data_IF_366821305485
#
_entry.id   IF_366821305485
#
_cell.length_a   1.000
_cell.length_b   1.000
_cell.length_c   1.000
_cell.angle_alpha   90.00
_cell.angle_beta   90.00
_cell.angle_gamma   90.00
#
_symmetry.space_group_name_H-M   'P 1'
#
loop_
_entity.id
_entity.type
_entity.pdbx_description
1 polymer ?
#
# COMPACT_ATOMS: atom_id res chain seq x y z
N UNK A 1 -20.68 33.73 11.13
CA UNK A 1 -19.16 32.96 10.84
C UNK A 1 -19.60 31.37 11.17
N UNK A 2 -20.15 31.18 12.61
CA UNK A 2 -20.33 29.53 12.94
C UNK A 2 -21.26 28.78 12.56
N UNK A 3 -22.46 29.67 11.70
CA UNK A 3 -23.65 28.91 10.98
C UNK A 3 -23.58 28.49 9.51
N UNK A 4 -22.42 29.31 9.13
CA UNK A 4 -21.93 29.30 7.59
C UNK A 4 -21.07 28.16 7.42
N UNK A 5 -20.25 27.63 8.71
CA UNK A 5 -19.41 26.66 8.76
C UNK A 5 -20.54 25.18 8.86
N UNK A 6 -21.28 25.56 9.79
CA UNK A 6 -22.18 24.48 9.86
C UNK A 6 -23.08 23.66 8.71
N UNK A 7 -23.63 24.95 8.25
CA UNK A 7 -24.37 24.65 6.66
C UNK A 7 -23.38 23.80 5.83
N UNK A 8 -22.47 24.60 5.48
CA UNK A 8 -21.18 24.00 4.93
C UNK A 8 -20.46 22.28 5.24
N UNK A 9 -20.42 21.92 6.42
CA UNK A 9 -19.70 20.69 6.47
C UNK A 9 -21.42 19.93 6.41
N UNK A 10 -22.49 20.30 7.20
CA UNK A 10 -24.04 19.45 6.74
C UNK A 10 -23.77 18.96 4.92
N UNK A 11 -23.73 20.06 4.13
CA UNK A 11 -23.97 20.01 2.70
C UNK A 11 -22.73 18.83 2.43
N UNK A 12 -21.78 19.15 2.87
CA UNK A 12 -20.24 17.82 2.40
C UNK A 12 -20.87 16.84 2.97
N UNK A 13 -21.53 16.58 4.49
CA UNK A 13 -21.83 15.22 5.16
C UNK A 13 -22.82 14.87 3.98
N UNK A 14 -24.21 15.27 3.36
CA UNK A 14 -24.86 14.93 3.01
C UNK A 14 -24.66 14.39 1.48
N UNK A 15 -23.79 15.39 0.32
CA UNK A 15 -23.40 14.51 -0.68
C UNK A 15 -22.27 13.83 -0.66
N UNK A 16 -21.43 13.18 0.54
CA UNK A 16 -20.64 12.02 0.79
C UNK A 16 -21.83 10.63 1.09
N UNK A 17 -22.44 11.23 1.95
CA UNK A 17 -23.92 9.54 2.07
C UNK A 17 -24.28 9.56 1.14
N UNK A 18 -24.88 10.36 0.29
CA UNK A 18 -25.16 10.59 -0.69
C UNK A 18 -24.76 9.70 -2.33
N UNK A 19 -23.20 9.89 -2.47
CA UNK A 19 -22.38 9.26 -3.37
C UNK A 19 -22.46 7.92 -2.52
N UNK A 20 -22.10 6.98 -1.35
CA UNK A 20 -21.47 6.32 -0.83
C UNK A 20 -23.15 4.94 -1.11
N UNK A 21 -23.99 5.97 -0.74
CA UNK A 21 -25.43 5.12 -0.86
C UNK A 21 -25.70 4.89 -2.41
N UNK A 22 -25.47 5.79 -3.20
CA UNK A 22 -25.14 5.24 -4.62
C UNK A 22 -24.11 4.31 -4.98
N UNK A 23 -22.92 4.27 -4.74
CA UNK A 23 -22.04 3.36 -4.69
C UNK A 23 -22.63 2.27 -4.58
N UNK A 24 -23.13 2.05 -2.91
CA UNK A 24 -23.82 0.61 -2.45
C UNK A 24 -24.56 -0.02 -2.99
N UNK A 25 -25.41 0.93 -2.93
CA UNK A 25 -26.79 0.49 -4.09
C UNK A 25 -26.42 -0.06 -5.59
N UNK A 26 -25.45 0.63 -6.15
CA UNK A 26 -24.91 -0.02 -7.68
C UNK A 26 -24.64 -1.35 -7.42
N UNK A 27 -23.41 -1.42 -6.55
CA UNK A 27 -22.91 -2.87 -5.69
C UNK A 27 -23.84 -3.81 -5.42
N UNK A 28 -25.01 -3.27 -5.16
CA UNK A 28 -26.11 -4.55 -4.33
C UNK A 28 -26.83 -5.22 -5.84
N UNK A 29 -26.73 -3.98 -6.32
CA UNK A 29 -27.43 -4.45 -7.74
C UNK A 29 -26.69 -5.21 -9.04
N UNK A 30 -25.54 -5.11 -8.87
CA UNK A 30 -24.76 -5.95 -9.81
C UNK A 30 -24.64 -6.66 -9.06
N UNK A 31 -24.77 -6.78 -7.66
CA UNK A 31 -24.37 -8.43 -7.09
C UNK A 31 -25.96 -9.24 -7.45
N UNK A 32 -26.71 -8.79 -7.61
CA UNK A 32 -28.25 -9.69 -7.99
C UNK A 32 -28.37 -9.54 -9.20
N UNK A 33 -27.89 -9.04 -9.63
CA UNK A 33 -28.44 -9.00 -10.95
C UNK A 33 -27.40 -9.98 -11.58
N UNK A 34 -26.24 -10.39 -11.26
CA UNK A 34 -25.59 -11.89 -11.62
C UNK A 34 -25.36 -12.44 -11.10
N UNK A 35 -26.50 -12.63 -9.95
CA UNK A 35 -25.93 -13.62 -8.83
C UNK A 35 -25.05 -13.92 -8.16
N UNK A 36 -23.98 -12.80 -7.56
CA UNK A 36 -22.67 -12.61 -7.34
C UNK A 36 -21.48 -12.39 -7.82
N UNK A 37 -21.81 -12.79 -9.37
CA UNK A 37 -20.33 -13.43 -9.90
C UNK A 37 -19.62 -11.96 -10.69
N UNK A 38 -19.98 -10.62 -10.22
CA UNK A 38 -19.64 -9.39 -10.40
C UNK A 38 -18.78 -9.08 -9.35
N UNK A 39 -18.58 -9.87 -8.07
CA UNK A 39 -17.46 -9.74 -6.95
C UNK A 39 -16.18 -10.25 -7.69
N UNK A 40 -16.28 -11.37 -8.78
CA UNK A 40 -15.28 -11.67 -9.09
C UNK A 40 -14.91 -10.71 -10.56
N UNK A 41 -15.57 -9.34 -10.72
CA UNK A 41 -14.65 -8.39 -11.80
C UNK A 41 -13.88 -7.47 -11.14
N UNK A 42 -13.91 -7.22 -9.31
CA UNK A 42 -13.48 -6.35 -8.55
C UNK A 42 -12.38 -6.90 -7.68
N UNK A 43 -12.48 -8.21 -6.94
CA UNK A 43 -12.06 -9.53 -6.38
C UNK A 43 -12.36 -10.51 -6.23
N UNK A 44 -11.00 -11.05 -6.50
CA UNK A 44 -10.55 -12.52 -6.67
C UNK A 44 -10.25 -13.30 -8.04
N UNK A 45 -10.67 -11.97 -9.12
CA UNK A 45 -10.22 -11.84 -10.43
C UNK A 45 -9.87 -13.11 -10.79
N UNK A 46 -8.59 -13.24 -10.77
CA UNK A 46 -7.53 -14.10 -11.22
C UNK A 46 -7.51 -15.42 -9.99
N UNK A 47 -7.89 -16.47 -10.22
CA UNK A 47 -7.82 -17.54 -9.02
C UNK A 47 -6.11 -17.78 -9.02
N UNK A 48 -5.12 -17.48 -9.42
CA UNK A 48 -3.48 -17.74 -9.43
C UNK A 48 -3.15 -16.88 -9.02
N UNK A 49 -3.68 -15.55 -8.50
CA UNK A 49 -3.56 -14.49 -7.95
C UNK A 49 -3.39 -14.20 -6.50
N UNK A 50 -4.49 -14.84 -6.13
CA UNK A 50 -5.16 -14.69 -4.68
C UNK A 50 -4.21 -14.82 -3.72
N UNK A 51 -4.28 -13.86 -2.93
CA UNK A 51 -3.58 -14.23 -1.90
C UNK A 51 -1.64 -13.94 -1.95
N UNK A 52 -1.27 -14.33 -2.92
CA UNK A 52 -0.07 -15.23 -4.17
C UNK A 52 1.31 -14.02 -3.73
N UNK A 53 1.13 -12.83 -3.53
CA UNK A 53 2.19 -11.92 -3.09
C UNK A 53 2.61 -12.10 -1.61
N UNK A 54 2.04 -12.63 -0.63
CA UNK A 54 1.96 -13.10 0.53
C UNK A 54 3.51 -14.56 0.53
N UNK A 55 2.35 -15.30 -0.66
CA UNK A 55 2.87 -16.68 -0.43
C UNK A 55 3.88 -16.50 -1.54
N UNK A 56 4.05 -16.05 -2.72
CA UNK A 56 5.51 -16.09 -3.16
C UNK A 56 6.22 -15.49 -2.81
N UNK A 57 6.46 -14.08 -1.88
CA UNK A 57 7.35 -13.41 -1.44
C UNK A 57 8.08 -14.29 0.25
N UNK A 58 7.09 -14.99 0.57
CA UNK A 58 7.70 -15.83 1.60
C UNK A 58 8.50 -17.36 0.99
N UNK A 59 8.47 -18.10 0.09
CA UNK A 59 8.93 -18.90 -0.59
C UNK A 59 10.37 -18.19 -1.39
N UNK A 60 10.15 -16.79 -1.38
CA UNK A 60 11.72 -16.32 -1.93
C UNK A 60 12.26 -16.03 -0.64
N UNK A 61 11.95 -15.73 0.02
CA UNK A 61 12.83 -15.46 1.02
C UNK A 61 13.06 -16.62 2.40
N UNK A 62 12.58 -17.73 2.00
CA UNK A 62 12.50 -19.09 3.17
C UNK A 62 14.08 -19.67 2.13
N UNK A 63 14.71 -19.13 1.11
CA UNK A 63 15.98 -20.02 0.90
C UNK A 63 17.39 -19.21 1.27
N UNK A 64 16.32 -18.46 1.93
CA UNK A 64 17.61 -16.81 2.83
C UNK A 64 18.48 -16.24 1.67
N UNK A 65 17.87 -16.08 0.55
CA UNK A 65 18.52 -15.28 -1.01
C UNK A 65 17.10 -14.99 -1.50
N UNK A 66 16.37 -14.21 -1.35
CA UNK A 66 15.66 -13.43 -2.34
C UNK A 66 15.86 -12.68 -2.90
N UNK A 67 17.19 -11.98 -2.75
CA UNK A 67 17.66 -10.75 -4.31
C UNK A 67 18.12 -11.97 -5.45
N UNK A 68 18.92 -13.17 -5.37
CA UNK A 68 18.69 -14.09 -6.28
C UNK A 68 17.85 -14.52 -7.12
N UNK A 69 16.54 -14.33 -6.29
CA UNK A 69 15.52 -14.67 -7.13
C UNK A 69 14.70 -13.59 -7.63
N UNK A 70 15.49 -12.21 -7.97
CA UNK A 70 14.93 -11.20 -8.83
C UNK A 70 13.93 -10.83 -7.66
N UNK A 71 13.63 -10.13 -6.60
CA UNK A 71 13.06 -10.07 -5.50
C UNK A 71 13.46 -8.61 -5.76
N UNK A 72 12.56 -7.70 -5.21
CA UNK A 72 12.35 -6.17 -5.99
C UNK A 72 12.06 -5.57 -4.43
N UNK A 73 11.83 -5.99 -3.38
CA UNK A 73 11.17 -5.35 -1.97
C UNK A 73 12.75 -5.43 -1.22
N UNK A 74 12.50 -4.21 -0.02
CA UNK A 74 13.66 -3.70 0.96
C UNK A 74 13.77 -4.73 1.80
N UNK A 75 14.74 -5.21 2.22
CA UNK A 75 15.05 -6.26 2.77
C UNK A 75 13.76 -6.80 4.49
N UNK A 76 13.55 -5.64 5.45
CA UNK A 76 12.94 -5.58 6.07
C UNK A 76 11.17 -6.23 5.76
N UNK A 77 11.01 -6.30 4.48
CA UNK A 77 9.80 -7.38 3.80
C UNK A 77 10.11 -8.54 4.04
N UNK A 78 10.95 -9.00 3.76
CA UNK A 78 11.23 -10.30 3.47
C UNK A 78 12.05 -10.77 5.44
N UNK A 79 12.46 -10.28 6.27
CA UNK A 79 12.39 -10.48 7.13
C UNK A 79 11.24 -10.52 8.07
N UNK A 80 10.54 -9.71 7.74
CA UNK A 80 8.53 -9.83 8.02
C UNK A 80 8.12 -11.17 7.99
N UNK A 81 8.36 -11.68 6.83
CA UNK A 81 7.86 -12.91 5.81
C UNK A 81 8.29 -14.29 6.39
N UNK A 82 9.84 -14.06 7.08
CA UNK A 82 10.58 -14.71 7.20
C UNK A 82 9.89 -15.08 8.88
N UNK A 83 9.31 -14.32 9.44
CA UNK A 83 8.78 -14.72 10.88
C UNK A 83 7.57 -15.87 9.72
N UNK A 84 6.69 -15.29 9.14
CA UNK A 84 5.33 -15.68 8.98
C UNK A 84 5.86 -17.49 8.37
N UNK A 85 6.75 -17.52 7.44
CA UNK A 85 7.41 -18.59 6.73
C UNK A 85 7.43 -19.87 8.14
N UNK A 86 7.58 -19.33 9.64
CA UNK A 86 7.97 -20.46 10.36
C UNK A 86 6.89 -21.16 10.78
N UNK A 87 5.31 -20.56 10.52
CA UNK A 87 3.95 -21.17 10.65
C UNK A 87 3.38 -21.46 9.72
N UNK A 88 4.25 -22.05 7.96
CA UNK A 88 3.85 -22.63 7.12
C UNK A 88 3.96 -23.86 7.05
N UNK A 89 3.76 -24.60 6.10
CA UNK A 89 4.02 -26.23 6.07
C UNK A 89 4.95 -25.88 4.86
N UNK A 90 6.36 -25.20 4.77
CA UNK A 90 7.09 -25.11 3.99
C UNK A 90 7.79 -26.48 2.95
N UNK A 91 7.36 -28.11 3.22
CA UNK A 91 8.18 -28.89 3.36
C UNK A 91 6.94 -29.49 2.28
N UNK A 92 5.47 -29.19 2.17
CA UNK A 92 4.87 -29.55 1.15
C UNK A 92 4.91 -28.23 0.08
N UNK A 93 5.88 -26.91 0.48
CA UNK A 93 5.93 -25.46 -0.65
C UNK A 93 7.30 -26.59 -1.62
N UNK A 94 8.15 -27.72 -0.49
CA UNK A 94 9.17 -28.10 -1.52
C UNK A 94 8.47 -29.36 -2.81
N UNK A 95 7.73 -29.92 -2.15
CA UNK A 95 6.43 -30.98 -2.92
C UNK A 95 6.08 -30.41 -4.09
N UNK A 96 4.98 -29.77 -3.70
CA UNK A 96 3.96 -29.38 -4.66
C UNK A 96 3.54 -27.86 -4.47
N UNK A 97 4.74 -27.19 -3.77
CA UNK A 97 4.96 -25.42 -4.76
C UNK A 97 3.73 -24.25 -3.74
N UNK A 98 3.73 -23.37 -3.68
CA UNK A 98 3.18 -22.43 -2.68
C UNK A 98 1.73 -22.24 -3.52
N UNK A 99 1.11 -22.82 -3.85
CA UNK A 99 -0.21 -23.01 -4.33
C UNK A 99 -0.75 -23.90 -3.20
N UNK A 100 -0.15 -25.29 -2.96
CA UNK A 100 -0.72 -26.10 -2.42
C UNK A 100 -0.06 -25.30 -0.76
N UNK A 101 0.49 -24.92 -0.50
CA UNK A 101 0.78 -24.48 0.71
C UNK A 101 -0.22 -23.26 1.32
N UNK A 102 -0.74 -22.38 -0.31
CA UNK A 102 -2.03 -21.63 -0.05
C UNK A 102 -3.29 -22.15 0.04
N UNK A 103 -3.41 -23.25 -0.39
CA UNK A 103 -5.09 -24.04 -0.95
C UNK A 103 -4.88 -24.78 0.27
N UNK A 104 -4.31 -25.14 1.37
CA UNK A 104 -3.94 -25.50 2.85
C UNK A 104 -4.95 -25.10 3.81
N UNK A 105 -5.65 -26.13 4.52
CA UNK A 105 -6.30 -25.29 6.10
C UNK A 105 -5.37 -24.25 6.75
N UNK A 106 -3.66 -24.49 7.00
CA UNK A 106 -3.03 -24.20 7.88
C UNK A 106 -2.08 -22.88 7.09
N UNK A 107 -1.88 -22.59 5.22
CA UNK A 107 -1.87 -21.90 4.82
C UNK A 107 -2.55 -20.69 5.46
N UNK A 108 -4.39 -20.88 4.83
CA UNK A 108 -5.17 -19.97 4.93
C UNK A 108 -5.54 -19.51 6.27
N UNK A 109 -5.32 -20.27 6.88
CA UNK A 109 -5.12 -19.64 8.78
C UNK A 109 -4.04 -18.73 8.66
N UNK A 110 -3.13 -19.25 8.45
CA UNK A 110 -1.95 -17.74 8.43
C UNK A 110 -1.69 -16.49 8.14
N UNK A 111 -2.59 -17.34 6.64
CA UNK A 111 -2.62 -15.49 6.13
C UNK A 111 -4.05 -14.76 6.79
N UNK A 112 -4.89 -15.16 7.40
CA UNK A 112 -5.87 -14.82 7.61
C UNK A 112 -5.62 -14.16 8.91
N UNK A 113 -4.72 -14.60 9.93
CA UNK A 113 -3.93 -14.33 10.92
C UNK A 113 -3.28 -13.19 11.20
N UNK A 114 -2.36 -12.71 9.86
CA UNK A 114 -1.36 -11.93 9.33
C UNK A 114 -2.61 -10.55 8.81
N UNK A 115 -3.54 -11.16 8.24
CA UNK A 115 -4.55 -10.00 8.01
C UNK A 115 -5.58 -8.93 8.86
N UNK A 116 -5.71 -10.13 9.84
CA UNK A 116 -6.23 -9.65 11.11
C UNK A 116 -5.63 -8.58 11.97
N UNK A 117 -4.25 -9.16 12.33
CA UNK A 117 -3.65 -8.37 12.89
C UNK A 117 -3.49 -6.83 12.52
N UNK A 118 -3.63 -6.67 11.56
CA UNK A 118 -3.28 -5.46 10.33
C UNK A 118 -4.11 -4.82 10.79
N UNK A 119 -5.57 -5.44 10.90
CA UNK A 119 -6.80 -4.39 10.34
C UNK A 119 -7.09 -4.15 11.97
N UNK A 120 -6.77 -4.83 12.79
CA UNK A 120 -6.68 -4.76 14.28
C UNK A 120 -6.40 -3.10 14.83
N UNK A 121 -4.63 -3.78 14.26
CA UNK A 121 -4.04 -2.27 14.37
C UNK A 121 -4.37 -0.92 13.81
N UNK A 122 -5.22 -1.12 12.40
CA UNK A 122 -5.75 0.02 11.94
C UNK A 122 -6.72 0.75 12.16
N UNK A 123 -7.50 -0.35 12.80
CA UNK A 123 -8.80 0.28 13.47
C UNK A 123 -8.20 0.56 14.98
N UNK A 124 -7.33 0.32 15.35
CA UNK A 124 -6.96 0.82 16.85
C UNK A 124 -6.49 2.00 16.84
N UNK A 125 -5.38 2.22 15.95
CA UNK A 125 -5.13 3.26 15.59
C UNK A 125 -6.16 4.51 15.01
N UNK A 126 -7.09 3.97 14.43
CA UNK A 126 -8.50 5.58 13.74
C UNK A 126 -9.20 5.67 15.42
N UNK A 127 -9.22 4.39 16.00
CA UNK A 127 -10.20 4.74 17.13
C UNK A 127 -9.93 5.49 18.45
N UNK A 128 -8.33 5.18 18.38
CA UNK A 128 -7.47 6.04 19.28
C UNK A 128 -7.05 7.52 18.59
N UNK A 129 -6.42 7.91 17.55
CA UNK A 129 -5.74 8.83 17.33
C UNK A 129 -7.40 9.85 16.56
N UNK A 130 -7.84 9.09 15.66
CA UNK A 130 -8.32 10.27 15.18
C UNK A 130 -9.80 10.99 16.17
N UNK A 131 -9.75 12.07 15.31
CA UNK A 131 -10.47 13.29 16.31
C UNK A 131 -11.93 13.48 15.89
N UNK A 132 -13.28 13.23 16.68
CA UNK A 132 -14.42 12.83 15.96
C UNK A 132 -15.02 11.79 17.18
N UNK A 133 -16.58 12.12 16.78
CA UNK A 133 -17.55 11.48 17.53
C UNK A 133 -17.16 9.55 17.62
N UNK A 134 -17.97 8.71 17.96
CA UNK A 134 -18.01 7.64 17.58
C UNK A 134 -18.19 7.08 16.28
N UNK A 135 -19.29 7.72 15.53
CA UNK A 135 -20.03 8.20 14.48
C UNK A 135 -19.08 8.47 12.93
N UNK A 136 -18.14 9.51 13.49
CA UNK A 136 -17.20 9.65 12.47
C UNK A 136 -15.87 8.78 12.15
N UNK A 137 -15.59 7.96 13.59
CA UNK A 137 -14.80 6.78 13.62
C UNK A 137 -14.93 5.73 13.15
N UNK A 138 -16.35 5.42 13.20
CA UNK A 138 -16.94 3.99 12.17
C UNK A 138 -16.91 4.35 10.89
N UNK A 139 -17.25 5.50 10.74
CA UNK A 139 -17.54 5.65 8.97
C UNK A 139 -15.93 5.63 8.45
N UNK A 140 -15.01 6.50 8.97
CA UNK A 140 -13.57 6.30 8.63
C UNK A 140 -12.98 5.21 8.29
N UNK A 141 -13.63 4.24 9.66
CA UNK A 141 -12.29 2.98 9.69
C UNK A 141 -13.41 2.17 8.54
N UNK A 142 -14.56 2.21 8.29
CA UNK A 142 -15.12 1.91 6.83
C UNK A 142 -14.67 2.27 5.82
N UNK A 143 -14.82 3.21 5.39
CA UNK A 143 -14.33 3.87 4.02
C UNK A 143 -13.41 3.46 4.12
N UNK A 144 -12.14 3.43 5.20
CA UNK A 144 -10.12 3.05 5.03
C UNK A 144 -10.59 1.63 4.77
N UNK A 145 -11.00 0.42 5.24
CA UNK A 145 -11.41 -1.42 5.13
C UNK A 145 -11.89 -1.35 3.92
N UNK A 146 -12.96 -0.76 3.25
CA UNK A 146 -13.54 -1.19 2.13
C UNK A 146 -13.43 -0.30 1.00
N UNK A 147 -11.88 0.62 0.96
CA UNK A 147 -11.29 1.24 -0.17
C UNK A 147 -11.06 -0.03 -1.06
N UNK A 148 -11.26 0.12 -2.46
CA UNK A 148 -10.77 -0.39 -3.49
C UNK A 148 -9.18 -0.93 -2.98
N UNK A 149 -8.15 0.27 -2.78
CA UNK A 149 -6.57 -0.22 -2.66
C UNK A 149 -6.43 -1.14 -1.88
N UNK A 150 -7.16 -0.88 -0.16
CA UNK A 150 -7.21 -2.23 0.56
C UNK A 150 -7.77 -3.01 0.14
N UNK A 151 -9.01 -3.40 -0.50
CA UNK A 151 -9.72 -4.69 -0.95
C UNK A 151 -8.47 -5.61 -2.16
N UNK A 152 -8.23 -4.39 -2.56
CA UNK A 152 -6.86 -5.22 -3.28
C UNK A 152 -5.94 -5.60 -2.94
N UNK A 153 -4.98 -5.10 -1.71
CA UNK A 153 -4.30 -5.19 -1.27
C UNK A 153 -4.39 -6.36 -0.51
N UNK A 154 -5.49 -6.95 -0.17
CA UNK A 154 -6.16 -8.26 0.31
C UNK A 154 -5.90 -9.14 -0.73
N UNK A 155 -6.61 -8.98 -1.18
CA UNK A 155 -7.11 -10.15 -2.72
C UNK A 155 -5.69 -10.18 -3.03
N UNK A 156 -4.43 -9.77 -3.16
CA UNK A 156 -3.29 -10.11 -3.60
C UNK A 156 -2.39 -10.56 -2.42
N UNK A 157 -2.97 -10.02 -0.92
CA UNK A 157 -2.04 -10.56 -0.01
C UNK A 157 -0.77 -9.48 -0.09
N UNK A 158 -0.37 -8.52 -0.88
CA UNK A 158 0.39 -7.09 -0.92
C UNK A 158 0.74 -7.06 0.71
N UNK A 159 2.10 -6.93 1.16
CA UNK A 159 2.67 -6.54 2.29
C UNK A 159 2.40 -4.56 2.07
N UNK A 160 2.04 -4.45 1.57
CA UNK A 160 1.32 -2.91 1.35
C UNK A 160 0.44 -2.11 2.42
N UNK A 161 -0.30 -3.26 3.28
CA UNK A 161 -1.19 -3.25 4.44
C UNK A 161 -0.40 -3.06 5.85
N UNK A 162 0.43 -4.06 5.65
CA UNK A 162 1.24 -3.47 6.98
C UNK A 162 2.22 -2.57 6.76
N UNK A 163 2.61 -1.80 5.86
CA UNK A 163 3.35 -0.56 5.14
C UNK A 163 2.52 0.29 5.67
N UNK A 164 1.05 0.56 5.47
CA UNK A 164 -0.14 1.26 6.06
C UNK A 164 0.05 1.29 7.07
N UNK A 165 -0.30 0.53 8.24
CA UNK A 165 -0.02 0.09 9.21
C UNK A 165 0.67 1.20 9.83
N UNK A 166 2.32 1.34 9.41
CA UNK A 166 3.51 2.35 10.07
C UNK A 166 2.73 3.82 9.22
N UNK A 167 2.77 3.87 8.27
CA UNK A 167 2.02 4.93 7.90
C UNK A 167 1.22 5.51 8.39
N UNK A 168 0.28 4.89 8.65
CA UNK A 168 -0.97 5.71 10.01
C UNK A 168 -0.41 5.76 11.10
N UNK A 169 0.62 5.04 12.17
CA UNK A 169 1.25 5.49 13.07
C UNK A 169 2.26 7.23 13.04
N UNK A 170 2.79 7.14 12.07
CA UNK A 170 3.48 8.45 11.48
C UNK A 170 2.35 9.76 11.28
N UNK A 171 1.28 9.61 10.81
CA UNK A 171 0.17 10.70 10.01
C UNK A 171 -0.42 11.08 11.19
N UNK A 172 -0.88 10.18 12.22
CA UNK A 172 -1.82 10.33 13.59
C UNK A 172 -0.95 10.59 14.36
N UNK A 173 0.64 10.38 14.77
CA UNK A 173 1.69 11.61 15.56
C UNK A 173 2.15 12.78 15.12
N UNK A 174 2.27 12.59 13.72
CA UNK A 174 3.17 13.46 13.31
C UNK A 174 2.93 15.22 14.30
N UNK A 175 1.44 15.58 14.55
CA UNK A 175 1.77 16.98 15.28
C UNK A 175 1.30 16.86 16.76
N UNK A 176 1.97 15.49 17.16
CA UNK A 176 1.69 15.42 18.44
C UNK A 176 2.55 15.96 19.51
N UNK A 177 2.18 16.95 21.01
CA UNK A 177 2.47 17.29 21.46
C UNK A 177 4.04 16.28 22.56
N UNK A 178 3.33 15.35 22.80
CA UNK A 178 4.40 14.47 23.56
C UNK A 178 5.51 14.33 22.38
N UNK A 179 6.61 14.11 22.95
CA UNK A 179 7.78 14.20 21.89
C UNK A 179 7.75 12.18 21.77
N UNK A 180 7.70 11.19 22.55
CA UNK A 180 8.03 9.97 22.21
C UNK A 180 7.13 9.45 21.47
N UNK A 181 6.16 10.21 21.56
CA UNK A 181 4.91 9.47 20.18
C UNK A 181 5.33 10.46 18.75
N UNK A 182 5.97 11.56 18.76
CA UNK A 182 6.43 11.89 17.85
C UNK A 182 7.89 11.03 17.05
N UNK A 183 8.20 10.47 18.40
CA UNK A 183 9.54 9.87 17.92
C UNK A 183 9.15 8.15 17.21
N UNK A 184 8.19 7.88 17.96
CA UNK A 184 7.33 6.81 17.56
C UNK A 184 6.94 6.51 16.20
N UNK A 185 6.40 7.97 15.29
CA UNK A 185 6.33 8.32 14.48
C UNK A 185 6.95 8.12 13.21
N UNK A 186 7.96 9.44 13.64
CA UNK A 186 9.54 9.06 12.36
C UNK A 186 10.30 7.72 12.44
N UNK A 187 10.17 6.92 13.37
CA UNK A 187 10.44 5.45 13.35
C UNK A 187 9.45 4.62 12.48
N UNK A 188 8.44 4.79 13.13
CA UNK A 188 6.98 4.47 12.14
C UNK A 188 7.24 4.65 10.59
N UNK A 189 7.67 5.67 10.13
CA UNK A 189 7.48 6.18 8.26
C UNK A 189 9.11 6.00 8.05
N UNK A 190 10.00 5.45 9.22
CA UNK A 190 11.14 4.62 8.47
C UNK A 190 10.83 3.00 8.00
N UNK A 191 10.43 2.51 8.98
CA UNK A 191 9.53 1.36 8.83
C UNK A 191 8.99 1.16 7.68
N UNK A 192 8.26 1.94 7.44
CA UNK A 192 7.12 2.18 6.41
C UNK A 192 7.92 2.13 5.24
N UNK A 193 8.69 3.33 4.72
CA UNK A 193 9.57 3.39 3.93
C UNK A 193 10.50 1.63 3.64
N UNK A 194 11.06 1.33 4.37
CA UNK A 194 12.33 0.34 4.42
C UNK A 194 11.21 -1.53 4.36
N UNK A 195 10.36 -0.84 4.28
CA UNK A 195 8.99 -1.90 3.59
C UNK A 195 8.62 -1.84 2.07
N UNK A 196 8.41 -0.55 2.18
CA UNK A 196 8.10 -0.16 0.19
C UNK A 196 8.73 1.14 0.85
N UNK A 197 9.33 1.60 -0.72
CA UNK A 197 10.31 2.96 -0.64
C UNK A 197 9.11 4.16 -0.95
N UNK A 198 8.29 4.17 -1.80
CA UNK A 198 7.38 4.88 -1.84
C UNK A 198 6.96 6.28 -0.80
N UNK A 199 6.51 5.49 0.84
CA UNK A 199 6.01 6.18 2.03
C UNK A 199 7.05 7.20 2.23
N UNK A 200 8.60 7.28 1.93
CA UNK A 200 9.64 8.33 1.82
C UNK A 200 9.16 9.80 1.64
N UNK A 201 8.43 9.78 1.00
CA UNK A 201 7.54 11.32 0.27
C UNK A 201 6.50 11.66 1.48
N UNK A 202 6.14 11.15 2.30
CA UNK A 202 6.02 12.05 3.39
C UNK A 202 6.67 12.34 4.64
N UNK A 203 8.17 11.93 4.49
CA UNK A 203 9.02 12.91 5.28
C UNK A 203 9.40 14.29 4.50
N UNK A 204 9.03 14.65 3.39
CA UNK A 204 9.09 15.71 2.82
C UNK A 204 7.86 16.59 3.55
N UNK A 205 7.25 16.40 4.55
CA UNK A 205 6.13 16.75 5.62
C UNK A 205 7.35 17.65 6.21
N UNK A 206 8.26 17.04 6.54
CA UNK A 206 9.03 17.18 7.65
C UNK A 206 9.68 18.61 7.53
N UNK A 207 10.60 18.71 5.95
CA UNK A 207 10.80 19.72 5.64
C UNK A 207 10.07 21.19 5.07
N UNK A 208 9.33 20.66 4.33
CA UNK A 208 8.48 21.77 4.40
C UNK A 208 7.69 22.46 5.82
N UNK A 209 7.90 21.74 6.45
CA UNK A 209 7.46 22.36 8.00
C UNK A 209 8.28 22.77 9.23
N UNK A 210 9.87 22.80 8.47
CA UNK A 210 11.42 23.40 8.49
C UNK A 210 11.55 22.16 10.11
N UNK A 211 11.13 21.06 10.28
CA UNK A 211 11.28 20.43 11.29
C UNK A 211 12.75 19.62 10.84
N UNK A 212 13.90 20.41 11.04
CA UNK A 212 15.07 19.86 10.28
C UNK A 212 15.57 18.54 10.92
N UNK A 213 15.40 19.19 12.32
CA UNK A 213 15.82 18.14 13.80
C UNK A 213 15.14 16.51 13.69
N UNK A 214 13.88 16.59 13.40
CA UNK A 214 13.23 15.76 12.88
C UNK A 214 13.68 14.95 12.08
N UNK A 215 13.62 15.77 10.58
CA UNK A 215 13.84 15.33 9.07
C UNK A 215 15.56 14.41 9.41
N UNK A 216 16.12 15.00 9.90
CA UNK A 216 17.58 14.35 10.19
C UNK A 216 17.32 12.92 11.06
N UNK A 217 16.86 13.11 12.10
CA UNK A 217 16.45 11.35 13.08
C UNK A 217 15.94 10.61 12.23
N UNK A 218 14.93 11.00 11.39
CA UNK A 218 14.12 9.96 10.64
C UNK A 218 14.69 9.35 9.20
N UNK A 219 15.59 10.23 9.22
CA UNK A 219 16.86 9.77 7.71
C UNK A 219 17.87 9.24 8.42
N UNK A 220 18.12 9.01 9.74
CA UNK A 220 19.12 8.18 10.22
C UNK A 220 18.77 6.87 10.70
N UNK A 221 17.22 6.84 10.74
CA UNK A 221 16.34 5.80 11.33
C UNK A 221 15.97 4.97 9.68
N UNK A 222 15.30 5.59 8.90
CA UNK A 222 15.76 5.28 7.38
C UNK A 222 16.66 4.22 6.77
N UNK A 223 18.11 4.82 6.98
CA UNK A 223 18.94 4.33 6.75
C UNK A 223 19.49 3.04 7.27
N UNK A 224 19.18 3.06 9.07
CA UNK A 224 19.57 1.95 9.61
C UNK A 224 18.58 0.60 9.42
N UNK A 225 17.54 1.03 9.53
CA UNK A 225 16.14 0.34 9.17
C UNK A 225 16.11 -0.45 7.80
N UNK A 226 16.53 0.52 6.94
CA UNK A 226 16.58 -0.40 5.66
C UNK A 226 18.21 -1.06 5.18
N UNK A 227 18.90 -0.72 5.82
CA UNK A 227 20.03 -1.27 5.21
C UNK A 227 20.20 -2.51 6.68
N UNK A 228 19.88 -2.50 7.90
CA UNK A 228 20.58 -3.61 8.77
C UNK A 228 20.19 -4.91 8.43
N UNK A 229 18.51 -5.23 8.15
CA UNK A 229 18.23 -6.55 7.28
C UNK A 229 18.71 -7.04 6.32
N UNK A 230 19.85 -6.54 5.41
CA UNK A 230 20.19 -6.79 4.87
C UNK A 230 21.61 -7.69 5.38
N UNK A 231 21.64 -7.96 6.69
CA UNK A 231 23.00 -9.00 7.18
C UNK A 231 22.00 -10.22 7.74
N UNK A 232 20.65 -10.21 7.04
CA UNK A 232 19.89 -11.60 7.58
C UNK A 232 19.83 -12.23 5.58
N UNK A 233 20.68 -11.42 4.81
CA UNK A 233 20.52 -12.02 3.26
C UNK A 233 21.86 -11.63 2.71
N UNK A 234 22.66 -12.25 2.97
CA UNK A 234 24.11 -11.72 2.43
C UNK A 234 24.95 -11.13 2.22
N UNK A 235 24.62 -9.95 3.65
CA UNK A 235 24.90 -8.34 3.62
C UNK A 235 24.93 -7.67 3.09
N UNK A 236 25.69 -6.31 2.85
CA UNK A 236 25.47 -4.96 2.27
C UNK A 236 25.75 -5.33 0.55
N UNK A 237 26.38 -6.54 -0.01
CA UNK A 237 26.53 -6.37 -1.21
C UNK A 237 24.80 -7.35 -2.08
N UNK A 238 23.99 -7.37 -1.47
CA UNK A 238 22.83 -7.47 -1.93
C UNK A 238 21.53 -6.32 -1.72
N UNK A 239 22.77 -4.96 -1.89
CA UNK A 239 21.82 -3.86 -2.08
C UNK A 239 22.13 -3.51 -3.89
N UNK A 240 23.16 -3.68 -4.28
CA UNK A 240 23.51 -3.65 -5.76
C UNK A 240 22.84 -4.68 -6.49
N UNK A 241 22.45 -6.07 -5.48
CA UNK A 241 21.91 -7.01 -6.70
C UNK A 241 20.25 -6.45 -6.38
N UNK A 242 19.72 -5.98 -5.02
CA UNK A 242 18.17 -5.26 -5.35
C UNK A 242 18.42 -3.98 -6.59
N UNK A 243 19.22 -3.03 -6.48
CA UNK A 243 19.14 -1.86 -7.57
C UNK A 243 18.88 -2.82 -8.97
N UNK A 244 19.43 -3.46 -9.51
CA UNK A 244 19.93 -4.07 -10.51
C UNK A 244 18.42 -4.98 -11.00
N UNK A 245 17.98 -5.28 -9.92
CA UNK A 245 16.47 -6.00 -9.85
C UNK A 245 15.49 -5.23 -10.04
N UNK A 246 15.56 -4.20 -9.27
CA UNK A 246 14.80 -2.93 -9.94
C UNK A 246 14.57 -2.73 -11.26
N UNK A 247 15.79 -2.14 -11.56
CA UNK A 247 15.88 -2.01 -12.81
C UNK A 247 15.10 -2.38 -13.92
N UNK A 248 15.56 -4.03 -13.80
CA UNK A 248 15.40 -5.02 -14.54
C UNK A 248 14.05 -5.28 -14.55
N UNK A 249 12.96 -5.22 -13.07
CA UNK A 249 11.36 -5.17 -13.31
C UNK A 249 10.98 -3.80 -13.86
N UNK A 250 11.72 -2.39 -13.90
CA UNK A 250 11.05 -1.35 -14.28
C UNK A 250 11.02 -1.36 -15.84
N UNK A 251 11.84 -2.14 -16.23
CA UNK A 251 12.23 -2.49 -17.87
C UNK A 251 11.18 -3.80 -18.06
N UNK A 252 11.12 -5.07 -18.12
CA UNK A 252 9.92 -5.75 -17.83
C UNK A 252 8.55 -5.76 -17.68
N UNK A 253 8.30 -4.68 -16.70
CA UNK A 253 6.89 -3.87 -16.83
C UNK A 253 6.85 -3.02 -17.42
N UNK A 254 8.03 -2.40 -18.43
CA UNK A 254 7.50 -1.51 -19.53
C UNK A 254 7.50 -2.31 -20.75
N UNK A 255 7.78 -3.28 -20.73
CA UNK A 255 7.89 -4.32 -22.17
C UNK A 255 6.45 -4.81 -22.35
N UNK A 256 5.88 -5.29 -21.05
CA UNK A 256 4.17 -6.03 -20.91
C UNK A 256 3.23 -4.95 -21.60
N UNK A 257 3.40 -4.01 -21.90
CA UNK A 257 2.60 -2.95 -22.05
C UNK A 257 1.57 -2.72 -20.99
N UNK A 258 0.43 -1.49 -21.47
CA UNK A 258 -0.40 -1.41 -20.65
C UNK A 258 -1.54 -1.62 -19.94
N UNK A 259 -1.79 -2.47 -20.13
CA UNK A 259 -2.87 -3.41 -20.12
C UNK A 259 -3.00 -4.14 -18.82
N UNK A 260 -1.87 -4.35 -17.78
CA UNK A 260 -1.62 -5.24 -16.56
C UNK A 260 -1.08 -4.07 -15.58
N UNK A 261 -1.38 -2.95 -15.46
CA UNK A 261 -1.19 -1.70 -14.38
C UNK A 261 -2.65 -1.03 -14.01
N UNK A 262 -2.81 -1.21 -13.32
CA UNK A 262 -4.01 -0.33 -12.76
C UNK A 262 -3.42 1.04 -12.14
N UNK A 263 -3.34 2.08 -12.63
CA UNK A 263 -2.93 3.70 -12.84
C UNK A 263 -3.82 4.60 -13.20
N UNK A 264 -3.44 5.92 -13.13
CA UNK A 264 -3.74 6.80 -14.28
C UNK A 264 -3.35 6.76 -15.55
N UNK A 265 -2.05 6.49 -15.77
CA UNK A 265 -1.65 6.60 -17.26
C UNK A 265 -2.15 5.61 -17.84
N UNK A 266 -3.05 4.19 -17.69
CA UNK A 266 -3.18 2.64 -18.18
C UNK A 266 -4.84 3.27 -18.57
N UNK A 267 -5.39 4.30 -17.72
CA UNK A 267 -6.82 4.50 -17.55
C UNK A 267 -6.87 5.50 -18.58
N UNK A 268 -5.90 6.36 -18.86
CA UNK A 268 -6.26 7.21 -19.74
C UNK A 268 -5.58 6.86 -21.29
N UNK A 269 -4.72 5.60 -21.14
CA UNK A 269 -4.55 4.72 -22.18
C UNK A 269 -5.43 4.00 -22.58
N UNK A 270 -5.92 3.16 -21.93
CA UNK A 270 -7.81 2.68 -22.38
C UNK A 270 -8.46 3.47 -23.08
N UNK A 271 -8.33 4.62 -22.67
CA UNK A 271 -9.70 5.68 -23.45
C UNK A 271 -9.27 5.96 -24.66
N UNK A 272 -8.22 6.32 -25.15
CA UNK A 272 -7.12 6.39 -26.20
C UNK A 272 -7.08 5.35 -26.84
N UNK A 273 -7.35 4.03 -26.27
CA UNK A 273 -7.10 2.63 -26.86
C UNK A 273 -8.40 2.25 -27.50
N UNK A 274 -9.32 2.35 -26.93
CA UNK A 274 -11.29 2.46 -27.19
C UNK A 274 -11.33 3.63 -28.44
N UNK A 275 -10.57 4.54 -28.44
CA UNK A 275 -10.50 6.16 -29.74
C UNK A 275 -9.75 5.63 -30.69
N UNK A 276 -9.14 4.29 -30.39
CA UNK A 276 -8.20 4.45 -31.94
C UNK A 276 -6.87 4.68 -32.25
N UNK A 277 -6.70 6.00 -31.01
CA UNK A 277 -5.94 6.98 -31.39
C UNK A 277 -4.07 6.39 -30.94
N UNK A 278 -3.96 5.56 -31.65
CA UNK A 278 -2.55 4.37 -30.88
C UNK A 278 -1.58 5.63 -31.75
N UNK A 279 -0.36 6.05 -31.32
CA UNK A 279 0.98 6.76 -31.26
C UNK A 279 1.79 6.15 -30.50
N UNK A 280 2.83 5.89 -30.74
CA UNK A 280 3.92 5.50 -29.38
C UNK A 280 4.63 6.86 -28.93
N UNK A 281 4.31 8.40 -29.65
CA UNK A 281 4.87 9.66 -29.30
C UNK A 281 4.04 9.93 -28.15
N UNK A 282 1.92 9.30 -27.85
CA UNK A 282 1.51 9.86 -26.75
C UNK A 282 1.93 9.27 -25.85
N UNK A 283 2.09 8.14 -25.48
CA UNK A 283 2.52 7.16 -24.41
C UNK A 283 3.92 7.76 -23.38
N UNK A 284 4.96 8.36 -24.51
CA UNK A 284 6.00 9.17 -23.59
C UNK A 284 5.52 10.43 -22.95
N UNK A 285 4.68 11.12 -24.12
CA UNK A 285 4.62 12.13 -23.98
C UNK A 285 3.44 12.54 -22.55
N UNK A 286 2.41 11.35 -22.44
CA UNK A 286 1.42 11.04 -21.46
C UNK A 286 2.25 10.81 -20.01
N UNK A 287 3.22 10.10 -20.39
CA UNK A 287 4.28 9.82 -19.09
C UNK A 287 4.79 10.56 -18.37
N UNK A 288 5.79 11.59 -19.24
CA UNK A 288 6.16 13.27 -18.71
C UNK A 288 5.10 14.28 -18.84
N UNK A 289 3.79 14.56 -18.54
CA UNK A 289 2.79 14.56 -18.45
C UNK A 289 2.35 14.25 -16.89
N UNK A 290 2.22 12.69 -16.54
CA UNK A 290 2.26 12.30 -15.24
C UNK A 290 3.26 12.71 -14.25
N UNK A 291 4.67 12.53 -14.74
CA UNK A 291 5.75 12.69 -13.86
C UNK A 291 5.41 14.70 -13.00
N UNK A 292 5.23 15.22 -14.48
CA UNK A 292 4.99 16.85 -14.08
C UNK A 292 3.58 16.75 -13.23
N UNK A 293 2.81 16.46 -13.43
CA UNK A 293 1.65 16.60 -12.60
C UNK A 293 2.11 15.80 -11.28
N UNK A 294 3.09 14.62 -10.77
CA UNK A 294 3.19 14.34 -9.55
C UNK A 294 4.39 15.65 -9.28
N UNK A 295 5.26 15.90 -9.70
CA UNK A 295 6.66 16.86 -9.27
C UNK A 295 5.26 18.23 -9.26
N UNK A 296 4.36 18.92 -9.75
CA UNK A 296 3.69 20.08 -9.12
C UNK A 296 2.39 19.91 -8.08
N UNK A 297 1.74 18.82 -8.19
CA UNK A 297 0.67 18.39 -7.40
C UNK A 297 0.83 17.85 -5.87
N UNK A 298 1.63 17.55 -6.09
CA UNK A 298 2.58 17.19 -4.71
C UNK A 298 3.19 18.57 -3.58
N UNK A 299 4.07 19.65 -4.05
CA UNK A 299 3.92 20.71 -3.74
C UNK A 299 2.93 21.56 -3.10
N UNK A 300 1.98 21.34 -4.21
CA UNK A 300 0.19 21.95 -3.88
C UNK A 300 -0.66 21.37 -2.35
N UNK A 301 -0.32 20.02 -3.03
CA UNK A 301 -1.20 19.36 -1.49
C UNK A 301 -0.68 20.11 -0.14
N UNK A 302 0.78 20.33 -0.03
CA UNK A 302 1.87 20.93 1.36
C UNK A 302 1.15 22.29 0.92
N UNK A 303 1.40 22.90 0.25
CA UNK A 303 0.99 24.64 0.30
C UNK A 303 -0.53 24.73 0.66
N UNK A 304 -1.68 24.21 0.35
CA UNK A 304 -3.37 23.71 0.46
C UNK A 304 -3.29 23.59 2.18
N UNK A 305 -2.28 23.61 2.99
CA UNK A 305 -2.56 23.25 4.65
C UNK A 305 -2.38 24.22 5.07
N UNK A 306 -1.76 25.27 4.39
CA UNK A 306 -1.51 27.14 5.42
C UNK A 306 -2.67 27.79 5.27
N UNK A 307 -4.37 27.20 4.53
CA UNK A 307 -5.18 27.50 4.48
C UNK A 307 -6.42 27.01 4.85
#
# INVERSE_FOLDING_TARGET
TRGSKMKKEKRSNAVFYGLMGIMLGLFVISLIATCGKSIYQFLFYDRKDIFMDFFNSINDCFSGDPYGKKCIYPPLTYVIYTIFSKFLPMDMAKKHGMFAVRDSAQGLTVYMIYTLIIVVIMLALIWKFLKGDRKKKLQFSVVTLMSMPVLYSFDRGNIVWFCMAFLMVYIFTYDSKNKILREIGLISLAIATSIKIYPVVFGLMLIFDKRWAEAKRCIIYGVLIFFVPFLCFGGFSEFTVLLSNLTNASNFLGSIGHGYRLNFSNTVYGVFDVLQHRGPRIDKLLQYALYAFYVFYLPCIFLARER
#
